data_IF_253112557979
#
_entry.id   IF_253112557979
#
_cell.length_a   1.000
_cell.length_b   1.000
_cell.length_c   1.000
_cell.angle_alpha   90.00
_cell.angle_beta   90.00
_cell.angle_gamma   90.00
#
_symmetry.space_group_name_H-M   'P 1'
#
loop_
_entity.id
_entity.type
_entity.pdbx_description
1 polymer ?
#
# COMPACT_ATOMS: atom_id res chain seq x y z
N UNK A 1 12.62 -3.39 -2.66
CA UNK A 1 11.56 -3.70 -2.19
C UNK A 1 10.97 -4.35 -0.73
N UNK A 2 10.87 -3.97 0.54
CA UNK A 2 11.31 -4.31 1.84
C UNK A 2 9.48 -4.40 2.02
N UNK A 3 9.04 -5.74 2.34
CA UNK A 3 7.74 -5.56 2.95
C UNK A 3 7.53 -5.06 4.72
N UNK A 4 7.34 -4.26 5.01
CA UNK A 4 6.58 -4.09 6.37
C UNK A 4 5.40 -4.64 7.16
N UNK A 5 5.42 -4.58 8.33
CA UNK A 5 3.88 -5.13 8.94
C UNK A 5 2.68 -4.00 8.57
N UNK A 6 1.72 -4.53 8.89
CA UNK A 6 0.91 -3.58 7.55
C UNK A 6 0.58 -2.90 9.40
N UNK A 7 0.68 -3.24 10.30
CA UNK A 7 0.34 -1.90 11.64
C UNK A 7 1.59 -0.60 11.73
N UNK A 8 2.46 -1.13 10.80
CA UNK A 8 3.43 0.32 10.70
C UNK A 8 3.35 1.04 10.00
N UNK A 9 2.22 0.93 9.42
CA UNK A 9 1.61 1.62 8.04
C UNK A 9 0.79 3.11 8.28
N UNK A 10 1.88 4.00 8.42
CA UNK A 10 1.07 5.38 8.83
C UNK A 10 -0.15 6.02 7.68
N UNK A 11 -0.76 6.89 7.95
CA UNK A 11 -1.89 7.80 7.32
C UNK A 11 -1.23 8.02 6.21
N UNK A 12 -0.02 8.87 6.59
CA UNK A 12 0.64 9.48 5.40
C UNK A 12 1.56 8.85 3.89
N UNK A 13 1.92 7.78 4.40
CA UNK A 13 2.54 7.06 3.67
C UNK A 13 1.41 6.38 2.79
N UNK A 14 0.11 5.93 3.79
CA UNK A 14 -0.65 5.17 3.11
C UNK A 14 -1.43 6.40 1.78
N UNK A 15 -1.92 7.47 2.09
CA UNK A 15 -2.12 8.76 1.25
C UNK A 15 -1.30 8.78 -0.05
N UNK A 16 -0.25 9.00 0.25
CA UNK A 16 1.00 8.84 -0.53
C UNK A 16 1.20 7.34 -1.95
N UNK A 17 1.37 6.64 -0.73
CA UNK A 17 1.36 5.60 -1.79
C UNK A 17 0.32 5.28 -2.40
N UNK A 18 -1.49 5.09 -2.03
CA UNK A 18 -1.97 5.29 -2.49
C UNK A 18 -2.60 5.83 -3.61
N UNK A 19 -2.31 7.30 -3.37
CA UNK A 19 -2.48 8.64 -4.29
C UNK A 19 -1.47 8.13 -6.01
N UNK A 20 -0.40 7.58 -5.51
CA UNK A 20 0.60 7.73 -6.96
C UNK A 20 0.29 5.71 -7.08
N UNK A 21 -0.51 5.02 -6.63
CA UNK A 21 -0.93 3.57 -6.99
C UNK A 21 0.02 2.53 -6.79
N UNK A 22 1.31 3.15 -5.57
CA UNK A 22 2.14 2.25 -5.56
C UNK A 22 2.19 1.58 -4.02
N UNK A 23 0.90 1.76 -3.28
CA UNK A 23 0.82 0.88 -2.22
C UNK A 23 0.73 -0.67 -2.63
N UNK A 24 1.16 -1.55 -2.19
CA UNK A 24 0.67 -3.26 -2.53
C UNK A 24 0.79 -3.56 -0.84
N UNK A 25 -0.28 -4.80 -0.46
CA UNK A 25 -0.91 -5.34 0.75
C UNK A 25 -0.48 -6.76 0.42
N UNK A 26 0.17 -7.50 1.40
CA UNK A 26 -0.16 -9.13 0.97
C UNK A 26 -0.73 -9.79 2.64
N UNK A 27 -0.74 -11.18 2.54
CA UNK A 27 -0.99 -11.88 3.65
C UNK A 27 -0.57 -13.27 3.35
N UNK A 28 -0.78 -14.26 4.47
CA UNK A 28 -0.32 -15.57 4.66
C UNK A 28 -0.73 -16.41 3.57
N UNK A 29 -2.22 -16.12 3.21
CA UNK A 29 -3.41 -16.62 2.25
C UNK A 29 -3.54 -15.81 0.93
N UNK A 30 -2.85 -15.10 0.76
CA UNK A 30 -2.91 -13.95 -0.37
C UNK A 30 -1.80 -13.20 -0.77
N UNK A 31 -1.21 -13.54 -2.16
CA UNK A 31 -0.48 -13.07 -2.64
C UNK A 31 -0.61 -11.56 -2.94
N UNK A 32 0.81 -10.48 -3.17
CA UNK A 32 0.98 -9.48 -3.20
C UNK A 32 -0.44 -8.56 -3.86
N UNK A 33 -1.28 -7.29 -3.66
CA UNK A 33 -2.65 -7.06 -4.18
C UNK A 33 -2.42 -5.35 -4.09
N UNK A 34 -2.31 -4.65 -5.25
CA UNK A 34 -2.19 -3.17 -5.24
C UNK A 34 -3.36 -2.68 -5.01
N UNK A 35 -3.16 -1.86 -4.03
CA UNK A 35 -4.70 -0.72 -3.50
C UNK A 35 -4.24 0.43 -4.31
N UNK A 36 -5.49 0.34 -5.02
CA UNK A 36 -5.37 1.29 -6.59
C UNK A 36 -6.56 2.14 -6.40
N UNK A 37 -7.31 1.98 -5.14
CA UNK A 37 -8.84 2.81 -5.03
C UNK A 37 -8.62 3.48 -3.36
N UNK A 38 -8.40 4.53 -3.59
CA UNK A 38 -9.28 5.35 -2.25
C UNK A 38 -10.51 5.52 -2.29
N UNK A 39 -11.14 4.41 -1.72
CA UNK A 39 -12.43 4.74 -1.50
C UNK A 39 -13.25 5.64 -0.36
N UNK A 40 -13.67 6.49 -1.00
CA UNK A 40 -14.02 7.73 0.40
C UNK A 40 -14.62 6.94 1.91
N UNK A 41 -13.12 6.60 2.91
CA UNK A 41 -13.69 5.93 4.33
C UNK A 41 -12.13 4.56 4.10
N UNK A 42 -11.67 4.50 3.20
CA UNK A 42 -10.46 3.44 2.96
C UNK A 42 -9.36 3.93 3.64
N UNK A 43 -9.02 4.39 4.75
CA UNK A 43 -8.14 4.86 5.50
C UNK A 43 -6.79 3.39 5.73
N UNK A 44 -5.34 4.23 6.30
CA UNK A 44 -4.90 3.16 6.73
C UNK A 44 -5.02 2.42 7.76
N UNK A 45 -5.95 2.79 8.46
CA UNK A 45 -6.29 2.10 10.26
C UNK A 45 -7.40 1.19 9.71
N UNK A 46 -8.40 1.09 8.45
CA UNK A 46 -9.32 0.21 8.02
C UNK A 46 -8.22 -1.45 7.52
N UNK A 47 -7.54 -0.68 6.90
CA UNK A 47 -6.41 -1.95 5.98
C UNK A 47 -5.64 -2.77 7.02
N UNK A 48 -5.14 -1.49 8.85
CA UNK A 48 -4.76 -2.35 9.79
C UNK A 48 -6.17 -3.31 10.97
N UNK A 49 -6.93 -2.86 10.54
CA UNK A 49 -8.29 -3.46 11.58
C UNK A 49 -9.11 -4.67 10.87
N UNK A 50 -9.22 -4.66 9.58
CA UNK A 50 -9.76 -5.12 8.56
C UNK A 50 -9.34 -6.91 8.98
N UNK A 51 -8.35 -6.62 9.34
CA UNK A 51 -7.44 -7.84 9.62
C UNK A 51 -6.93 -9.20 8.87
N UNK A 52 -7.08 -8.14 7.69
CA UNK A 52 -7.27 -9.12 6.46
C UNK A 52 -5.91 -9.32 5.41
N UNK A 53 -4.97 -8.13 6.04
CA UNK A 53 -3.64 -7.77 5.71
C UNK A 53 -2.35 -8.03 6.64
N UNK A 54 -1.19 -8.74 6.31
CA UNK A 54 -0.10 -8.76 7.50
C UNK A 54 0.71 -8.23 7.15
N UNK A 55 1.03 -7.57 5.60
CA UNK A 55 2.34 -7.02 5.35
C UNK A 55 1.69 -5.74 4.46
N UNK A 56 2.83 -4.60 4.19
CA UNK A 56 3.18 -4.03 2.94
C UNK A 56 3.69 -3.38 2.23
N UNK A 57 3.89 -2.87 1.26
CA UNK A 57 4.83 -2.75 0.62
C UNK A 57 5.01 -1.50 -0.29
N UNK A 58 5.31 -0.13 -0.13
CA UNK A 58 5.59 0.66 -1.28
C UNK A 58 6.50 0.50 -2.22
N UNK A 59 5.98 0.83 -3.80
CA UNK A 59 6.85 0.38 -4.62
C UNK A 59 7.52 1.84 -5.08
N UNK A 60 8.50 1.34 -5.31
CA UNK A 60 9.47 2.71 -6.02
C UNK A 60 8.83 3.48 -6.82
N UNK A 61 8.77 4.93 -7.05
CA UNK A 61 8.36 5.77 -7.82
C UNK A 61 9.05 5.50 -9.20
N UNK A 62 7.94 4.93 -10.07
CA UNK A 62 8.87 4.65 -11.55
C UNK A 62 9.43 5.60 -11.98
N UNK A 63 10.94 5.45 -12.51
CA UNK A 63 11.64 6.35 -12.95
C UNK A 63 10.72 7.38 -14.63
N UNK A 64 10.85 8.35 -14.63
CA UNK A 64 10.07 9.21 -15.51
C UNK A 64 10.92 8.57 -16.96
N UNK A 65 10.50 7.37 -17.65
CA UNK A 65 10.95 7.39 -18.73
C UNK A 65 9.87 7.70 -19.42
N UNK A 66 10.28 8.95 -19.75
CA UNK A 66 9.34 9.98 -20.34
C UNK A 66 10.51 11.30 -20.77
N UNK A 67 12.24 11.29 -20.67
CA UNK A 67 12.51 12.43 -20.67
C UNK A 67 13.79 11.71 -21.85
N UNK A 68 13.92 10.97 -22.66
CA UNK A 68 15.21 10.02 -23.27
C UNK A 68 14.30 10.39 -25.05
#
# INVERSE_FOLDING_TARGET
>A
MHWRPISDLTDDEFEIAVRDSRLVVANSCNGPHLVDMITDGFVADALKHDGMWDWYCVLPELPDEASG
#
